data_IF_312053237503
#
_entry.id   IF_312053237503
#
_cell.length_a   1.000
_cell.length_b   1.000
_cell.length_c   1.000
_cell.angle_alpha   90.00
_cell.angle_beta   90.00
_cell.angle_gamma   90.00
#
_symmetry.space_group_name_H-M   'P 1'
#
loop_
_entity.id
_entity.type
_entity.pdbx_description
1 polymer ?
#
# COMPACT_ATOMS: atom_id res chain seq x y z
N UNK A 1 2.48 1.12 -27.79
CA UNK A 1 2.10 0.55 -26.81
C UNK A 1 1.06 1.34 -26.78
N UNK A 2 -0.34 1.03 -26.65
CA UNK A 2 -1.44 1.63 -26.44
C UNK A 2 -1.61 1.56 -24.72
N UNK A 3 -1.73 3.00 -24.17
CA UNK A 3 -2.08 2.81 -22.96
C UNK A 3 -3.39 1.93 -22.25
N UNK A 4 -3.24 1.71 -21.49
CA UNK A 4 -4.21 0.67 -20.55
C UNK A 4 -5.22 1.86 -20.19
N UNK A 5 -6.43 1.15 -19.62
CA UNK A 5 -7.18 2.21 -18.97
C UNK A 5 -6.62 2.92 -17.37
N UNK A 6 -6.51 4.12 -17.57
CA UNK A 6 -5.91 4.25 -15.72
C UNK A 6 -6.24 3.86 -14.74
N UNK A 7 -5.36 3.93 -13.75
CA UNK A 7 -5.79 3.05 -12.41
C UNK A 7 -6.83 3.71 -12.00
N UNK A 8 -8.09 2.66 -11.04
CA UNK A 8 -9.14 2.93 -10.52
C UNK A 8 -8.81 4.70 -10.02
N UNK A 9 -9.97 5.31 -9.72
CA UNK A 9 -9.74 6.50 -9.40
C UNK A 9 -9.43 7.60 -10.03
N UNK A 10 -8.44 7.73 -10.73
CA UNK A 10 -7.81 8.48 -11.66
C UNK A 10 -8.28 8.68 -13.11
N UNK A 11 -8.68 9.84 -13.78
CA UNK A 11 -9.55 10.27 -14.84
C UNK A 11 -8.24 9.78 -16.10
N UNK A 12 -8.73 9.51 -17.05
CA UNK A 12 -7.74 9.38 -17.93
C UNK A 12 -6.91 10.59 -18.71
N UNK A 13 -7.77 11.96 -18.67
CA UNK A 13 -6.80 12.90 -18.74
C UNK A 13 -5.56 13.28 -17.33
N UNK A 14 -6.24 12.65 -16.03
CA UNK A 14 -5.09 13.26 -14.96
C UNK A 14 -4.06 12.31 -15.18
N UNK A 15 -4.32 11.05 -15.94
CA UNK A 15 -3.12 9.67 -15.83
C UNK A 15 -2.22 10.03 -17.36
N UNK A 16 -2.95 10.43 -18.18
CA UNK A 16 -1.74 11.19 -19.16
C UNK A 16 -1.21 12.22 -18.71
N UNK A 17 -1.86 13.78 -18.11
CA UNK A 17 -0.90 14.54 -17.99
C UNK A 17 0.42 13.95 -16.79
N UNK A 18 0.01 12.77 -15.67
CA UNK A 18 1.07 12.60 -14.63
C UNK A 18 2.01 11.92 -15.21
N UNK A 19 1.74 10.79 -16.70
CA UNK A 19 2.47 9.66 -17.23
C UNK A 19 3.48 10.58 -18.21
N UNK A 20 2.89 11.69 -19.05
CA UNK A 20 3.61 12.29 -20.25
C UNK A 20 4.52 13.66 -20.18
N UNK A 21 3.63 14.61 -18.72
CA UNK A 21 4.63 15.81 -18.86
C UNK A 21 4.99 15.89 -17.50
N UNK A 22 4.47 15.21 -16.27
CA UNK A 22 4.63 15.48 -15.02
C UNK A 22 6.39 14.36 -14.83
N UNK A 23 5.93 13.25 -15.01
CA UNK A 23 6.73 12.36 -14.62
C UNK A 23 6.81 11.10 -15.94
N UNK A 24 7.93 11.89 -17.39
CA UNK A 24 8.03 11.27 -18.55
C UNK A 24 9.07 9.70 -18.10
N UNK A 25 10.01 9.86 -17.09
CA UNK A 25 10.75 8.81 -17.23
C UNK A 25 10.62 8.15 -16.08
N UNK A 26 9.07 7.86 -14.94
CA UNK A 26 8.89 7.13 -13.99
C UNK A 26 8.43 6.41 -14.34
N UNK A 27 9.16 4.93 -13.90
CA UNK A 27 8.49 3.80 -14.57
C UNK A 27 7.29 2.94 -13.41
N UNK A 28 6.73 3.07 -12.22
CA UNK A 28 6.50 2.38 -11.34
C UNK A 28 5.61 3.83 -10.46
N UNK A 29 4.68 4.17 -10.20
CA UNK A 29 3.48 4.69 -9.52
C UNK A 29 3.17 4.60 -8.45
N UNK A 30 3.52 4.97 -7.33
CA UNK A 30 2.51 4.82 -6.21
C UNK A 30 1.72 5.62 -5.76
N UNK A 31 0.40 5.47 -5.92
CA UNK A 31 -0.34 5.58 -5.55
C UNK A 31 -1.45 5.72 -4.35
N UNK A 32 -1.95 6.16 -3.59
CA UNK A 32 -2.46 6.29 -2.21
C UNK A 32 -3.64 6.64 -2.43
N UNK A 33 -4.53 5.82 -1.14
CA UNK A 33 -6.21 5.65 -1.39
C UNK A 33 -6.36 5.68 -0.07
N UNK A 34 -6.65 7.29 0.46
CA UNK A 34 -7.29 7.15 1.84
C UNK A 34 -9.00 6.68 1.67
N UNK A 35 -9.43 6.15 2.56
CA UNK A 35 -10.66 5.57 3.03
C UNK A 35 -11.38 7.44 2.77
N UNK A 36 -12.69 7.32 1.99
CA UNK A 36 -13.43 8.28 1.80
C UNK A 36 -13.71 9.40 3.43
N UNK A 37 -14.29 8.36 3.90
CA UNK A 37 -14.97 8.50 5.86
C UNK A 37 -14.13 7.79 6.53
N UNK A 38 -13.44 8.64 7.64
CA UNK A 38 -13.26 7.96 9.04
C UNK A 38 -12.31 6.96 8.80
N UNK A 39 -12.15 5.65 9.85
CA UNK A 39 -11.08 4.69 9.94
C UNK A 39 -11.18 3.67 9.27
N UNK A 40 -11.61 4.14 8.06
CA UNK A 40 -12.05 3.03 6.88
C UNK A 40 -10.59 2.48 6.09
N UNK A 41 -10.45 1.34 5.09
CA UNK A 41 -9.57 1.05 4.69
C UNK A 41 -8.65 1.80 4.00
N UNK A 42 -7.47 1.66 3.81
CA UNK A 42 -6.67 2.71 3.27
C UNK A 42 -5.87 1.48 2.21
N UNK A 43 -5.66 1.85 1.25
CA UNK A 43 -4.83 0.95 0.11
C UNK A 43 -3.32 1.97 -0.84
N UNK A 44 -2.62 1.27 -0.87
CA UNK A 44 -1.31 1.36 -1.82
C UNK A 44 -1.23 0.86 -2.61
N UNK A 45 -1.34 1.22 -4.06
CA UNK A 45 -1.31 0.63 -5.07
C UNK A 45 0.21 1.22 -5.79
N UNK A 46 0.94 0.34 -6.65
CA UNK A 46 1.81 0.36 -7.77
C UNK A 46 1.52 0.14 -9.05
N UNK A 47 1.49 0.70 -9.65
CA UNK A 47 1.22 0.68 -11.43
C UNK A 47 2.13 1.41 -12.29
N UNK A 48 2.38 0.10 -13.18
CA UNK A 48 2.99 0.73 -14.45
C UNK A 48 2.41 1.78 -14.66
N UNK A 49 3.32 2.70 -16.18
CA UNK A 49 2.58 3.61 -16.83
C UNK A 49 1.16 3.24 -17.63
N UNK A 50 1.31 1.92 -18.34
CA UNK A 50 0.16 1.66 -18.97
C UNK A 50 -0.97 1.45 -17.94
N UNK A 51 -1.15 2.01 -16.57
CA UNK A 51 -2.26 1.81 -15.58
C UNK A 51 -2.42 0.40 -15.13
N UNK A 52 -1.87 -0.75 -14.88
CA UNK A 52 -1.90 -1.82 -14.72
C UNK A 52 -1.32 -1.87 -13.13
N UNK A 53 -2.10 -2.52 -12.54
CA UNK A 53 -1.48 -2.16 -10.81
C UNK A 53 -0.84 -4.13 -10.52
N UNK A 54 0.51 -3.83 -10.59
CA UNK A 54 1.27 -5.22 -10.04
C UNK A 54 1.50 -5.64 -9.02
N UNK A 55 0.70 -3.84 -7.77
CA UNK A 55 1.08 -4.18 -6.46
C UNK A 55 0.16 -3.55 -5.73
N UNK A 56 -0.66 -4.40 -5.10
CA UNK A 56 -1.49 -3.98 -3.61
C UNK A 56 -1.83 -4.23 -2.30
N UNK A 57 -1.11 -3.20 -1.45
CA UNK A 57 -1.66 -3.42 0.00
C UNK A 57 -3.01 -2.46 0.42
N UNK A 58 -3.88 -3.63 1.07
CA UNK A 58 -5.08 -2.53 1.85
C UNK A 58 -4.67 -2.59 3.20
N UNK A 59 -4.99 -2.01 4.12
CA UNK A 59 -4.45 -2.09 5.67
C UNK A 59 -5.23 -0.97 6.34
N UNK A 60 -5.57 -1.25 7.68
CA UNK A 60 -6.29 -0.35 8.39
C UNK A 60 -5.61 0.14 9.88
N UNK A 61 -5.58 0.97 10.09
CA UNK A 61 -4.84 1.84 11.34
C UNK A 61 -5.56 2.43 12.85
N UNK A 62 -5.70 1.70 13.42
CA UNK A 62 -6.58 2.42 14.91
C UNK A 62 -5.39 3.33 15.67
N UNK A 63 -5.50 4.54 15.59
CA UNK A 63 -4.84 5.44 16.55
C UNK A 63 -5.24 5.41 17.97
N UNK A 64 -6.36 4.99 18.18
CA UNK A 64 -6.84 4.78 20.24
C UNK A 64 -6.35 3.35 20.38
N UNK A 65 -6.33 2.27 19.96
CA UNK A 65 -5.58 1.06 20.17
C UNK A 65 -4.19 0.88 19.61
N UNK A 66 -3.47 1.75 19.32
CA UNK A 66 -2.19 2.16 18.82
C UNK A 66 -1.99 0.47 17.76
N UNK A 67 -3.41 0.65 16.42
CA UNK A 67 -2.81 -0.95 15.94
C UNK A 67 -2.62 -1.20 14.54
N UNK A 68 -1.99 -1.29 13.69
CA UNK A 68 -2.13 -1.78 12.64
C UNK A 68 -2.58 -3.13 12.46
N UNK A 69 -3.48 -3.10 11.16
CA UNK A 69 -4.06 -4.53 10.32
C UNK A 69 -3.46 -4.68 9.14
N UNK A 70 -3.11 -5.54 8.83
CA UNK A 70 -2.83 -5.95 6.73
C UNK A 70 -3.73 -6.54 6.51
N UNK A 71 -4.65 -6.25 6.24
CA UNK A 71 -5.93 -7.26 5.76
C UNK A 71 -5.50 -8.05 4.41
N UNK A 72 -5.00 -7.29 3.10
CA UNK A 72 -4.08 -8.01 1.77
C UNK A 72 -3.10 -7.17 1.22
N UNK A 73 -2.15 -8.13 1.14
CA UNK A 73 -0.85 -7.91 0.42
C UNK A 73 -0.36 -8.22 -0.64
N UNK A 74 -0.57 -8.09 -1.92
CA UNK A 74 -0.59 -9.09 -3.60
C UNK A 74 0.71 -8.09 -3.96
N UNK A 75 1.44 -8.70 -4.74
CA UNK A 75 2.43 -8.47 -5.78
C UNK A 75 2.73 -9.71 -7.07
N UNK A 76 2.35 -8.97 -8.23
CA UNK A 76 2.09 -10.37 -9.24
C UNK A 76 3.16 -11.30 -9.53
N UNK A 77 3.91 -12.09 -10.17
CA UNK A 77 4.26 -12.96 -10.07
C UNK A 77 5.60 -12.53 -10.59
N UNK A 78 5.59 -11.81 -11.78
CA UNK A 78 6.61 -10.98 -12.49
C UNK A 78 7.29 -9.74 -11.60
N UNK A 79 6.95 -9.21 -10.74
CA UNK A 79 7.41 -8.48 -9.59
C UNK A 79 7.42 -8.66 -8.42
N UNK A 80 7.67 -10.22 -8.29
CA UNK A 80 7.89 -10.58 -6.78
C UNK A 80 9.51 -10.61 -6.82
N UNK A 81 9.70 -10.50 -5.29
CA UNK A 81 11.22 -10.74 -5.05
C UNK A 81 11.80 -9.38 -5.45
N UNK A 82 11.16 -8.04 -6.09
CA UNK A 82 11.95 -7.32 -6.22
C UNK A 82 11.63 -5.81 -4.41
N UNK A 83 11.11 -6.76 -3.31
CA UNK A 83 11.11 -5.49 -2.50
C UNK A 83 9.79 -4.97 -2.41
N UNK A 84 8.96 -5.17 -3.31
CA UNK A 84 7.64 -4.36 -3.63
C UNK A 84 6.68 -4.41 -1.95
N UNK A 85 6.83 -5.85 -1.42
CA UNK A 85 5.62 -5.71 -0.17
C UNK A 85 6.66 -4.68 1.19
N UNK A 86 8.06 -4.95 0.99
CA UNK A 86 8.56 -4.32 2.22
C UNK A 86 8.15 -2.94 2.01
N UNK A 87 8.71 -2.26 0.81
CA UNK A 87 8.36 -1.01 0.67
C UNK A 87 6.93 -0.28 0.80
N UNK A 88 5.82 -1.20 0.38
CA UNK A 88 4.68 -0.73 0.76
C UNK A 88 4.35 -0.87 2.31
N UNK A 89 4.52 -1.79 3.26
CA UNK A 89 4.79 -2.35 4.21
C UNK A 89 5.58 -0.95 4.57
N UNK A 90 6.54 -0.28 4.38
CA UNK A 90 7.35 0.39 4.79
C UNK A 90 6.27 2.00 5.10
N UNK A 91 5.64 2.11 3.80
CA UNK A 91 4.82 3.39 3.53
C UNK A 91 3.57 3.58 4.75
N UNK A 92 3.03 2.39 4.95
CA UNK A 92 1.97 1.68 5.11
C UNK A 92 2.09 2.55 6.86
N UNK A 93 3.37 2.05 7.27
CA UNK A 93 4.18 2.34 8.99
C UNK A 93 4.00 3.63 8.91
N UNK A 94 4.31 4.70 7.51
CA UNK A 94 4.82 5.70 8.26
C UNK A 94 3.49 6.48 9.12
N UNK A 95 4.58 7.44 10.67
CA UNK A 95 3.37 7.72 11.41
C UNK A 95 2.71 7.24 12.44
N UNK A 96 3.02 5.33 12.35
CA UNK A 96 2.21 4.61 13.22
C UNK A 96 3.69 3.31 13.37
N UNK A 97 5.09 3.83 13.41
CA UNK A 97 6.04 2.81 13.86
C UNK A 97 6.01 2.33 14.88
N UNK A 98 5.12 2.86 15.55
CA UNK A 98 5.29 2.49 17.08
C UNK A 98 4.01 1.15 17.23
N UNK A 99 3.03 1.17 16.35
CA UNK A 99 2.01 0.53 16.98
C UNK A 99 2.38 -0.76 16.48
N UNK A 100 1.40 -1.65 17.17
CA UNK A 100 1.38 -3.56 17.02
C UNK A 100 0.67 -3.81 15.81
N UNK A 101 1.71 -4.43 14.61
CA UNK A 101 1.17 -4.49 13.44
C UNK A 101 0.69 -5.76 13.25
N UNK A 102 -0.55 -6.35 12.79
CA UNK A 102 -1.39 -7.55 12.72
C UNK A 102 -1.43 -8.01 11.18
N UNK A 103 -1.77 -9.00 11.34
CA UNK A 103 -2.36 -9.54 9.93
C UNK A 103 -3.38 -10.88 10.08
N UNK A 104 -4.26 -11.16 9.35
CA UNK A 104 -5.22 -12.22 9.18
C UNK A 104 -4.18 -13.57 8.83
N UNK A 105 -4.74 -14.43 9.54
CA UNK A 105 -3.83 -15.98 9.36
C UNK A 105 -4.42 -16.00 8.12
N UNK A 106 -3.08 -16.31 6.98
CA UNK A 106 -2.85 -16.50 5.27
C UNK A 106 -2.39 -17.63 4.83
N UNK A 107 -2.67 -17.92 3.94
CA UNK A 107 -2.46 -19.19 3.18
C UNK A 107 -0.73 -19.25 2.97
N UNK A 108 -0.36 -20.09 2.88
CA UNK A 108 0.94 -21.00 2.52
C UNK A 108 2.00 -20.06 2.31
N UNK A 109 2.00 -19.07 1.28
CA UNK A 109 2.62 -18.34 0.67
C UNK A 109 3.09 -17.07 1.85
N UNK A 110 2.32 -16.97 2.72
CA UNK A 110 2.15 -15.97 3.75
C UNK A 110 2.76 -16.38 5.03
N UNK A 111 3.14 -17.76 5.15
CA UNK A 111 4.05 -18.13 6.35
C UNK A 111 5.50 -17.59 6.04
N UNK A 112 5.95 -17.69 5.05
CA UNK A 112 7.29 -17.21 4.69
C UNK A 112 7.64 -15.83 4.38
N UNK A 113 6.35 -14.71 3.75
CA UNK A 113 6.51 -13.90 3.94
C UNK A 113 7.04 -12.66 5.18
N UNK A 114 5.70 -12.77 5.61
CA UNK A 114 5.51 -11.80 7.02
C UNK A 114 6.40 -11.87 7.99
N UNK A 115 7.26 -13.52 7.82
CA UNK A 115 8.57 -13.64 9.27
C UNK A 115 9.49 -12.42 8.62
N UNK A 116 9.93 -12.93 7.30
CA UNK A 116 10.87 -12.16 6.76
C UNK A 116 10.38 -10.62 6.54
N UNK A 117 9.41 -10.32 6.28
CA UNK A 117 9.01 -8.67 6.18
C UNK A 117 9.08 -8.32 7.77
N UNK A 118 8.72 -9.26 8.51
CA UNK A 118 8.86 -8.67 10.04
C UNK A 118 10.53 -8.09 10.43
N UNK A 119 11.20 -9.28 10.21
CA UNK A 119 12.55 -9.09 10.17
C UNK A 119 13.54 -7.67 9.72
N UNK A 120 12.88 -7.93 8.31
CA UNK A 120 12.97 -6.35 7.48
C UNK A 120 12.83 -5.13 8.13
N UNK A 121 11.45 -5.16 8.93
CA UNK A 121 11.11 -3.96 9.23
C UNK A 121 11.22 -3.80 10.80
N UNK A 122 11.90 -4.63 11.29
CA UNK A 122 11.65 -4.57 12.50
C UNK A 122 10.75 -4.75 13.87
N UNK A 123 9.29 -5.51 13.28
CA UNK A 123 8.26 -5.29 13.96
C UNK A 123 8.19 -7.09 13.69
N UNK A 124 6.80 -7.11 14.64
CA UNK A 124 6.24 -8.57 14.22
C UNK A 124 4.73 -8.02 13.67
N UNK A 125 4.11 -9.36 12.51
CA UNK A 125 3.27 -9.39 11.94
C UNK A 125 2.10 -10.77 12.41
N UNK A 126 2.05 -10.63 13.92
CA UNK A 126 1.36 -12.01 14.81
C UNK A 126 -0.31 -11.88 14.05
N UNK A 127 -0.67 -12.94 13.61
CA UNK A 127 -1.83 -13.63 12.86
C UNK A 127 -2.88 -13.05 14.47
N UNK A 128 -3.78 -11.63 14.25
CA UNK A 128 -4.95 -11.63 14.68
C UNK A 128 -6.13 -10.91 14.36
N UNK A 129 -7.16 -10.23 14.35
CA UNK A 129 -7.88 -9.78 14.23
C UNK A 129 -8.05 -8.16 14.28
N UNK A 130 -8.96 -7.70 13.06
CA UNK A 130 -8.86 -6.03 13.69
C UNK A 130 -9.60 -5.65 14.68
N UNK A 131 -8.95 -4.36 14.77
CA UNK A 131 -9.67 -3.92 16.25
C UNK A 131 -11.21 -3.81 16.24
N UNK A 132 -12.24 -3.62 17.14
CA UNK A 132 -13.79 -3.17 17.22
C UNK A 132 -13.29 -1.79 16.36
N UNK A 133 -12.76 -0.50 16.72
CA UNK A 133 -12.67 0.60 16.32
C UNK A 133 -12.42 0.64 14.56
N UNK A 134 -12.09 -0.57 13.93
CA UNK A 134 -12.04 -0.33 12.55
C UNK A 134 -12.79 -1.50 11.90
N UNK A 135 -13.70 -1.52 12.65
CA UNK A 135 -15.15 -2.32 12.08
C UNK A 135 -15.55 -2.01 11.12
N UNK A 136 -15.39 -0.32 10.71
CA UNK A 136 -15.66 -0.15 9.86
C UNK A 136 -16.05 -0.28 8.35
N UNK A 137 -16.98 -1.02 8.03
CA UNK A 137 -16.96 -1.32 6.13
C UNK A 137 -16.70 -0.40 5.34
N UNK A 138 -16.53 -0.37 4.30
CA UNK A 138 -15.67 0.46 3.39
C UNK A 138 -16.79 1.41 2.63
N UNK A 139 -16.68 2.82 2.76
CA UNK A 139 -17.34 4.01 2.15
C UNK A 139 -16.79 4.34 0.74
N UNK A 140 -15.28 3.20 -0.18
CA UNK A 140 -14.79 3.41 -1.08
C UNK A 140 -13.57 4.70 -0.62
N UNK A 141 -12.64 4.75 -1.10
CA UNK A 141 -11.94 5.55 -1.67
C UNK A 141 -11.75 6.85 -1.76
N UNK A 142 -11.49 8.15 -1.09
CA UNK A 142 -11.25 9.28 -2.00
C UNK A 142 -10.39 9.70 -2.96
N UNK A 143 -10.15 10.71 -3.76
CA UNK A 143 -9.54 10.72 -5.24
C UNK A 143 -8.14 10.21 -4.66
N UNK A 144 -7.03 9.03 -5.18
CA UNK A 144 -6.08 8.93 -4.96
C UNK A 144 -4.87 9.81 -5.41
N UNK A 145 -3.56 9.97 -4.46
CA UNK A 145 -2.90 10.72 -4.33
C UNK A 145 -1.41 10.11 -4.87
N UNK A 146 -0.74 10.43 -6.09
CA UNK A 146 1.01 10.14 -5.78
C UNK A 146 1.66 10.43 -4.75
N UNK A 147 2.22 8.99 -4.34
CA UNK A 147 2.83 8.83 -3.04
C UNK A 147 4.76 9.54 -3.78
N UNK A 148 5.06 10.29 -2.88
CA UNK A 148 6.42 10.75 -3.49
C UNK A 148 7.34 9.47 -3.02
N UNK A 149 8.47 9.61 -3.78
CA UNK A 149 9.51 8.87 -3.26
C UNK A 149 9.71 8.40 -2.10
N UNK A 150 10.06 7.46 -1.32
CA UNK A 150 10.43 7.72 0.26
C UNK A 150 11.26 8.97 0.55
N UNK A 151 10.94 9.98 1.42
CA UNK A 151 11.88 11.05 1.98
C UNK A 151 13.05 10.51 1.80
N UNK A 152 14.10 10.58 1.41
CA UNK A 152 15.63 10.08 1.47
C UNK A 152 15.82 10.76 2.70
N UNK A 153 16.28 9.26 3.93
CA UNK A 153 16.62 10.72 4.94
C UNK A 153 17.73 11.29 4.59
N UNK A 154 17.88 12.44 5.06
CA UNK A 154 18.67 13.13 5.05
C UNK A 154 19.87 13.25 6.07
N UNK A 155 20.50 11.35 5.40
CA UNK A 155 21.54 11.28 6.66
C UNK A 155 22.69 12.29 6.54
N UNK A 156 23.24 12.56 7.74
CA UNK A 156 24.20 12.91 8.21
C UNK A 156 25.60 13.61 7.28
#
# INVERSE_FOLDING_TARGET
>A
MTQGPPPSGISARRWTLITTLLHPRTADFWLYYAPRNGAGPQQLRVCERSGYDFARLTWQSCAECRRGHVMKIRVTDEWQRQGYGTRMMARAMRGCESYTWTTTPQFEDGQRFFPALGAALGTGFPADKSCEHNAVRGGGYAEPRLEGPPALNAGV
#
